data_IF_687383352505
#
_entry.id   IF_687383352505
#
_cell.length_a   1.000
_cell.length_b   1.000
_cell.length_c   1.000
_cell.angle_alpha   90.00
_cell.angle_beta   90.00
_cell.angle_gamma   90.00
#
_symmetry.space_group_name_H-M   'P 1'
#
loop_
_entity.id
_entity.type
_entity.pdbx_description
1 polymer ?
#
# COMPACT_ATOMS: atom_id res chain seq x y z
N UNK A 1 -8.96 -11.42 9.44
CA UNK A 1 -8.74 -10.79 10.77
C UNK A 1 -8.06 -9.85 10.56
N UNK A 2 -8.16 -8.70 10.50
CA UNK A 2 -7.75 -7.12 10.08
C UNK A 2 -7.23 -6.77 11.64
N UNK A 3 -6.19 -6.14 11.94
CA UNK A 3 -4.88 -5.91 13.17
C UNK A 3 -4.75 -6.78 14.18
N UNK A 4 -4.12 -7.66 13.75
CA UNK A 4 -3.80 -9.14 14.48
C UNK A 4 -2.38 -8.33 15.71
N UNK A 5 -1.53 -7.97 14.13
CA UNK A 5 -0.04 -7.33 14.89
C UNK A 5 -0.38 -6.35 16.31
N UNK A 6 -1.59 -5.46 15.89
CA UNK A 6 -2.22 -4.22 16.84
C UNK A 6 -2.57 -5.20 17.74
N UNK A 7 -3.44 -5.99 17.78
CA UNK A 7 -3.88 -6.93 19.07
C UNK A 7 -3.15 -7.61 19.93
N UNK A 8 -1.98 -7.93 19.39
CA UNK A 8 -0.44 -8.58 20.21
C UNK A 8 0.12 -7.68 20.79
N UNK A 9 0.20 -6.74 20.33
CA UNK A 9 1.10 -5.47 21.06
C UNK A 9 0.25 -5.35 22.09
N UNK A 10 -1.24 -4.53 22.08
CA UNK A 10 -2.16 -4.60 23.35
C UNK A 10 -1.90 -5.29 24.09
N UNK A 11 -2.46 -6.43 23.71
CA UNK A 11 -2.69 -7.92 25.16
C UNK A 11 -1.03 -7.83 25.23
N UNK A 12 0.42 -7.81 24.79
CA UNK A 12 1.30 -7.51 25.75
C UNK A 12 1.82 -6.80 26.27
N UNK A 13 1.60 -5.63 26.36
CA UNK A 13 1.34 -4.41 27.43
C UNK A 13 0.44 -4.63 28.47
N UNK A 14 -1.01 -5.11 28.00
CA UNK A 14 -1.35 -5.58 29.36
C UNK A 14 -1.18 -6.16 30.53
N UNK A 15 -0.95 -7.87 29.65
CA UNK A 15 0.07 -8.91 30.42
C UNK A 15 1.30 -8.26 30.96
N UNK A 16 2.37 -7.65 30.70
CA UNK A 16 3.51 -6.83 31.23
C UNK A 16 3.29 -6.07 32.58
N UNK A 17 2.47 -4.57 31.90
CA UNK A 17 1.45 -4.35 32.92
C UNK A 17 1.24 -4.86 33.91
N UNK A 18 -0.09 -5.97 33.91
CA UNK A 18 -0.51 -6.56 35.43
C UNK A 18 0.27 -7.06 35.90
N UNK A 19 1.54 -7.97 35.08
CA UNK A 19 2.19 -8.82 36.14
C UNK A 19 3.17 -8.40 36.57
N UNK A 20 3.93 -6.94 36.08
CA UNK A 20 4.66 -6.08 36.58
C UNK A 20 4.13 -6.19 37.95
N UNK A 21 2.64 -5.28 37.95
CA UNK A 21 2.11 -4.76 38.90
C UNK A 21 1.81 -5.96 40.23
N UNK A 22 1.41 -7.00 39.37
CA UNK A 22 1.15 -8.23 40.71
C UNK A 22 2.48 -8.05 41.55
N UNK A 23 3.63 -9.00 40.63
CA UNK A 23 4.89 -8.61 41.86
C UNK A 23 5.38 -7.28 42.21
N UNK A 24 5.34 -6.39 42.15
CA UNK A 24 5.44 -5.01 42.69
C UNK A 24 4.79 -4.63 44.04
N UNK A 25 3.30 -4.90 43.69
CA UNK A 25 2.09 -5.11 44.85
C UNK A 25 2.68 -6.35 46.13
N UNK A 26 2.93 -7.34 45.74
CA UNK A 26 3.60 -8.04 46.98
C UNK A 26 4.40 -9.00 46.19
N UNK A 27 5.78 -9.78 47.26
CA UNK A 27 6.03 -10.54 46.80
C UNK A 27 5.68 -12.42 46.34
N UNK A 28 4.69 -12.34 47.81
CA UNK A 28 3.75 -13.44 47.55
C UNK A 28 2.93 -13.60 46.39
N UNK A 29 2.76 -13.07 45.04
CA UNK A 29 2.28 -12.62 43.92
C UNK A 29 3.02 -13.25 43.13
N UNK A 30 4.50 -13.81 43.42
CA UNK A 30 5.15 -14.19 42.09
C UNK A 30 4.60 -15.23 41.05
N UNK A 31 4.02 -15.67 42.46
CA UNK A 31 3.42 -17.63 40.99
C UNK A 31 2.31 -16.62 40.24
N UNK A 32 1.77 -15.86 40.00
CA UNK A 32 0.78 -15.38 39.24
C UNK A 32 1.04 -14.76 38.42
N UNK A 33 1.97 -13.55 38.53
CA UNK A 33 2.12 -12.16 38.26
C UNK A 33 3.40 -12.70 37.13
N UNK A 34 4.33 -13.42 37.62
CA UNK A 34 5.52 -14.21 36.54
C UNK A 34 5.63 -14.64 35.38
N UNK A 35 4.33 -16.00 35.42
CA UNK A 35 3.42 -16.24 34.07
C UNK A 35 3.01 -15.37 33.36
N UNK A 36 2.38 -14.35 33.62
CA UNK A 36 1.50 -13.21 32.84
C UNK A 36 2.43 -12.82 32.37
N UNK A 37 3.50 -11.87 33.26
CA UNK A 37 5.02 -11.36 32.41
C UNK A 37 5.26 -12.07 31.29
N UNK A 38 5.63 -13.34 31.29
CA UNK A 38 5.99 -14.45 30.47
C UNK A 38 5.23 -14.12 29.19
N UNK A 39 3.83 -14.71 29.54
CA UNK A 39 3.20 -14.23 28.15
C UNK A 39 3.27 -13.29 27.53
N UNK A 40 3.38 -12.06 28.27
CA UNK A 40 3.36 -10.40 27.92
C UNK A 40 4.21 -10.64 26.78
N UNK A 41 5.59 -11.34 27.56
CA UNK A 41 6.80 -11.20 26.98
C UNK A 41 6.56 -11.71 25.74
N UNK A 42 6.76 -13.08 25.48
CA UNK A 42 6.74 -13.80 24.45
C UNK A 42 5.65 -13.57 23.54
N UNK A 43 4.52 -12.61 23.81
CA UNK A 43 3.30 -12.07 22.72
C UNK A 43 4.07 -10.86 22.16
N UNK A 44 4.67 -10.27 23.16
CA UNK A 44 5.39 -9.13 22.31
C UNK A 44 6.32 -9.32 21.21
N UNK A 45 7.36 -10.29 21.30
CA UNK A 45 8.23 -11.05 20.61
C UNK A 45 7.43 -11.36 19.25
N UNK A 46 6.01 -11.98 19.36
CA UNK A 46 5.20 -12.47 17.81
C UNK A 46 4.90 -11.34 17.61
N UNK A 47 4.58 -10.30 18.32
CA UNK A 47 4.06 -9.11 17.63
C UNK A 47 4.93 -8.45 16.55
N UNK A 48 6.18 -8.81 17.51
CA UNK A 48 7.62 -7.36 16.55
C UNK A 48 7.91 -8.34 16.02
N UNK A 49 7.83 -9.56 15.75
CA UNK A 49 8.13 -10.36 14.28
C UNK A 49 7.34 -10.58 13.23
N UNK A 50 5.96 -10.15 13.79
CA UNK A 50 5.01 -10.41 12.16
C UNK A 50 5.10 -9.02 11.51
N UNK A 51 5.89 -8.60 10.34
CA UNK A 51 5.88 -8.36 9.46
C UNK A 51 4.19 -7.87 9.02
N UNK A 52 3.55 -7.06 8.77
CA UNK A 52 2.11 -6.61 8.49
C UNK A 52 2.72 -6.31 7.00
N UNK A 53 1.99 -6.99 6.01
CA UNK A 53 1.46 -7.02 4.60
C UNK A 53 0.76 -5.89 4.63
N UNK A 54 1.25 -4.83 3.60
CA UNK A 54 0.55 -3.98 3.43
C UNK A 54 -0.87 -4.33 3.07
N UNK A 55 -2.02 -3.21 3.75
CA UNK A 55 -3.40 -3.82 3.75
C UNK A 55 -4.01 -3.31 1.96
N UNK A 56 -3.89 -4.67 1.27
CA UNK A 56 -4.58 -3.63 -0.40
C UNK A 56 -5.90 -2.92 -0.15
N UNK A 57 -5.54 -1.78 -0.96
CA UNK A 57 -6.69 -1.14 -1.02
C UNK A 57 -7.90 -1.78 -1.60
N UNK A 58 -9.34 -1.43 -1.54
CA UNK A 58 -10.52 -2.62 -1.90
C UNK A 58 -11.03 -1.78 -3.20
N UNK A 59 -11.41 -2.82 -3.85
CA UNK A 59 -12.09 -2.87 -4.78
C UNK A 59 -12.88 -1.74 -5.43
N UNK A 60 -13.58 -1.11 -4.25
CA UNK A 60 -14.59 -0.26 -4.56
C UNK A 60 -13.54 1.17 -4.39
N UNK A 61 -12.55 0.80 -3.09
CA UNK A 61 -11.51 2.05 -3.37
C UNK A 61 -11.21 2.36 -4.28
N UNK A 62 -10.40 1.27 -5.26
CA UNK A 62 -9.52 1.24 -6.30
C UNK A 62 -10.40 1.98 -7.63
N UNK A 63 -11.77 1.56 -7.99
CA UNK A 63 -12.78 1.55 -8.62
C UNK A 63 -12.75 3.39 -8.37
N UNK A 64 -12.97 3.51 -7.30
CA UNK A 64 -13.86 5.57 -6.99
C UNK A 64 -12.34 6.09 -6.96
N UNK A 65 -10.90 6.00 -6.90
CA UNK A 65 -9.72 6.30 -6.96
C UNK A 65 -9.96 7.08 -8.66
N UNK A 66 -9.02 8.26 -8.72
CA UNK A 66 -9.05 8.98 -9.77
C UNK A 66 -7.92 10.25 -9.49
N UNK A 67 -7.12 10.39 -10.83
CA UNK A 67 -5.33 10.52 -10.49
C UNK A 67 -5.94 12.00 -10.08
N UNK A 68 -5.28 13.34 -10.24
CA UNK A 68 -5.30 14.95 -10.13
C UNK A 68 -5.38 15.11 -11.18
N UNK A 69 -6.10 15.95 -11.54
CA UNK A 69 -6.18 16.51 -13.14
C UNK A 69 -5.86 18.06 -13.26
N UNK A 70 -4.59 18.30 -13.80
CA UNK A 70 -3.87 19.63 -13.91
C UNK A 70 -3.26 19.83 -15.61
N UNK A 71 -3.34 20.91 -15.61
CA UNK A 71 -1.66 20.48 -16.60
C UNK A 71 -0.63 20.19 -16.01
N UNK A 72 0.20 19.47 -17.10
CA UNK A 72 1.70 19.30 -16.31
C UNK A 72 2.20 20.46 -17.28
N UNK A 73 3.71 20.92 -16.37
CA UNK A 73 4.25 21.75 -17.41
C UNK A 73 4.96 20.82 -18.01
N UNK A 74 5.02 22.18 -19.28
CA UNK A 74 6.08 21.89 -20.54
C UNK A 74 7.22 21.05 -19.89
N UNK A 75 7.91 19.73 -21.21
CA UNK A 75 8.52 18.76 -21.41
C UNK A 75 9.98 19.76 -21.11
N UNK A 76 11.32 18.85 -20.94
CA UNK A 76 12.17 19.88 -21.23
C UNK A 76 12.40 19.29 -22.61
N UNK A 77 13.40 20.39 -23.48
CA UNK A 77 13.57 20.60 -24.65
C UNK A 77 12.14 20.26 -25.45
N UNK A 78 11.04 21.04 -25.10
CA UNK A 78 10.07 21.01 -25.77
C UNK A 78 8.96 19.13 -26.14
N UNK A 79 9.43 18.37 -25.26
CA UNK A 79 8.97 17.22 -25.22
C UNK A 79 7.55 17.31 -24.49
N UNK A 80 6.29 16.35 -25.02
CA UNK A 80 5.36 16.70 -24.51
C UNK A 80 5.65 15.47 -23.05
N UNK A 81 4.78 16.19 -22.05
CA UNK A 81 4.78 15.87 -20.91
C UNK A 81 3.08 14.95 -20.75
N UNK A 82 3.54 13.35 -20.45
CA UNK A 82 1.90 12.38 -19.55
C UNK A 82 2.90 11.94 -18.29
N UNK A 83 1.31 11.63 -18.11
CA UNK A 83 1.57 10.35 -16.74
C UNK A 83 1.01 9.38 -17.02
N UNK A 84 1.65 8.02 -16.55
CA UNK A 84 0.71 6.93 -16.80
C UNK A 84 0.80 6.21 -15.06
N UNK A 85 -0.38 6.06 -14.74
CA UNK A 85 -0.51 5.67 -13.53
C UNK A 85 -1.42 4.11 -13.39
N UNK A 86 -0.71 3.40 -12.81
CA UNK A 86 -1.22 1.67 -12.95
C UNK A 86 -2.09 1.39 -11.48
N UNK A 87 -3.04 1.21 -11.16
CA UNK A 87 -3.15 0.50 -9.92
C UNK A 87 -2.67 -1.08 -9.89
N UNK A 88 -1.69 -1.36 -8.68
CA UNK A 88 -1.13 -2.28 -8.08
C UNK A 88 -2.36 -3.26 -7.82
N UNK A 89 -3.33 -3.38 -7.36
CA UNK A 89 -4.44 -4.59 -6.71
C UNK A 89 -5.69 -4.32 -7.85
N UNK A 90 -6.09 -5.13 -7.61
CA UNK A 90 -7.24 -5.35 -8.67
C UNK A 90 -8.74 -4.58 -8.27
N UNK A 91 -9.43 -4.40 -9.66
CA UNK A 91 -9.22 -4.34 -10.73
C UNK A 91 -7.76 -3.30 -11.54
N UNK A 92 -6.73 -4.36 -12.07
CA UNK A 92 -5.89 -3.61 -12.77
C UNK A 92 -5.92 -2.98 -13.50
N UNK A 93 -5.81 -1.41 -13.58
CA UNK A 93 -6.47 -0.65 -14.80
C UNK A 93 -5.67 1.10 -14.93
N UNK A 94 -5.03 1.28 -16.23
CA UNK A 94 -4.49 2.36 -16.36
C UNK A 94 -4.87 3.40 -16.85
N UNK A 95 -4.87 4.69 -15.61
CA UNK A 95 -4.88 5.96 -16.33
C UNK A 95 -3.76 6.84 -17.27
N UNK A 96 -4.17 7.08 -18.28
CA UNK A 96 -3.36 8.23 -19.25
C UNK A 96 -3.64 9.16 -18.99
N UNK A 97 -2.95 10.81 -18.65
CA UNK A 97 -3.04 12.33 -18.65
C UNK A 97 -2.22 12.97 -19.32
N UNK A 98 -2.75 13.19 -20.60
CA UNK A 98 -2.17 13.85 -21.69
C UNK A 98 -1.55 15.59 -21.33
N UNK A 99 -0.34 15.40 -21.12
CA UNK A 99 -0.29 17.04 -20.90
C UNK A 99 -0.50 17.92 -21.96
N UNK A 100 0.02 18.06 -23.49
CA UNK A 100 -0.92 18.78 -24.25
C UNK A 100 -1.90 19.07 -24.10
N UNK A 101 -3.06 18.55 -23.85
CA UNK A 101 -4.68 18.84 -24.20
C UNK A 101 -5.39 18.55 -22.58
N UNK A 102 -4.69 18.07 -21.49
CA UNK A 102 -4.98 17.74 -20.53
C UNK A 102 -6.13 16.46 -20.31
N UNK A 103 -6.31 15.65 -21.19
CA UNK A 103 -7.44 14.44 -21.50
C UNK A 103 -6.51 13.47 -20.53
N UNK A 104 -7.54 13.22 -19.35
CA UNK A 104 -7.73 11.82 -18.86
C UNK A 104 -8.39 10.86 -19.55
N UNK A 105 -7.59 9.24 -20.08
CA UNK A 105 -7.97 8.66 -20.33
C UNK A 105 -7.94 6.91 -18.97
N UNK A 106 -8.93 6.44 -19.32
CA UNK A 106 -8.64 4.77 -18.83
C UNK A 106 -8.74 3.86 -19.78
N UNK A 107 -7.81 3.05 -19.73
CA UNK A 107 -7.77 2.01 -20.01
C UNK A 107 -7.68 0.53 -18.92
N UNK A 108 -8.25 -0.47 -19.56
CA UNK A 108 -8.18 -1.80 -18.70
C UNK A 108 -7.07 -2.11 -18.85
N UNK A 109 -6.76 -3.13 -17.57
CA UNK A 109 -5.48 -3.42 -17.58
C UNK A 109 -3.79 -2.95 -17.41
N UNK A 110 -2.89 -3.69 -17.56
CA UNK A 110 -1.59 -3.07 -17.67
C UNK A 110 -1.38 -1.73 -18.55
N UNK A 111 -0.18 -1.40 -18.14
CA UNK A 111 0.43 -0.10 -18.88
C UNK A 111 0.20 -0.28 -20.20
N UNK A 112 -0.04 0.16 -21.31
CA UNK A 112 -0.04 0.13 -22.58
C UNK A 112 1.23 0.12 -23.24
N UNK A 113 1.09 -0.33 -24.08
CA UNK A 113 3.08 -0.71 -24.91
C UNK A 113 2.86 1.06 -25.46
N UNK A 114 1.80 1.08 -25.79
CA UNK A 114 1.59 2.27 -26.94
C UNK A 114 0.44 3.11 -26.67
N UNK A 115 0.30 4.54 -26.81
CA UNK A 115 -1.00 5.19 -26.48
C UNK A 115 -0.64 6.28 -26.93
N UNK A 116 -1.56 6.83 -27.47
CA UNK A 116 -1.80 8.20 -28.72
C UNK A 116 -3.35 8.70 -27.84
N UNK A 117 -3.05 9.83 -27.48
CA UNK A 117 -4.00 10.88 -26.67
C UNK A 117 -5.29 10.46 -27.86
N UNK A 118 -6.72 10.46 -27.37
CA UNK A 118 -7.81 10.13 -28.23
C UNK A 118 -8.61 11.62 -28.68
N UNK A 119 -8.29 12.49 -28.35
CA UNK A 119 -8.58 13.61 -28.12
C UNK A 119 -7.52 15.02 -29.01
N UNK A 120 -6.09 14.53 -28.76
CA UNK A 120 -5.23 15.45 -30.12
C UNK A 120 -4.23 14.96 -31.01
N UNK A 121 -4.79 13.45 -30.50
CA UNK A 121 -4.13 12.77 -31.39
C UNK A 121 -1.99 12.54 -31.17
N UNK A 122 -2.02 13.16 -30.39
CA UNK A 122 -0.63 12.89 -29.88
C UNK A 122 -0.37 11.90 -29.47
N UNK A 123 1.17 11.22 -30.04
CA UNK A 123 1.86 10.25 -29.05
C UNK A 123 2.41 10.66 -28.52
N UNK A 124 2.16 10.10 -26.95
CA UNK A 124 2.79 10.29 -25.89
C UNK A 124 3.71 9.04 -24.88
N UNK A 125 3.25 7.78 -25.30
CA UNK A 125 4.18 6.86 -24.95
C UNK A 125 4.36 5.72 -26.24
N UNK A 126 5.55 5.08 -26.79
CA UNK A 126 5.73 4.37 -27.35
C UNK A 126 7.37 3.57 -27.23
N UNK A 127 6.63 2.43 -26.38
CA UNK A 127 7.83 1.04 -25.90
C UNK A 127 6.90 -0.29 -26.20
N UNK A 128 7.55 -0.92 -27.26
CA UNK A 128 6.61 -1.86 -27.75
C UNK A 128 8.00 -2.92 -27.05
N UNK A 129 8.73 -2.74 -26.88
CA UNK A 129 9.85 -4.06 -26.29
C UNK A 129 9.68 -4.56 -24.85
N UNK A 130 8.46 -3.26 -23.76
CA UNK A 130 8.57 -3.73 -22.52
C UNK A 130 7.04 -4.87 -22.69
N UNK A 131 7.02 -5.55 -23.62
CA UNK A 131 5.97 -6.93 -23.32
C UNK A 131 6.62 -8.32 -23.19
N UNK A 132 7.61 -8.23 -23.61
CA UNK A 132 8.61 -9.24 -23.44
C UNK A 132 9.42 -10.29 -21.91
N UNK A 133 9.05 -9.21 -20.78
CA UNK A 133 9.60 -9.39 -19.68
C UNK A 133 8.73 -9.92 -18.37
N UNK A 134 7.36 -10.32 -19.06
CA UNK A 134 6.87 -10.52 -18.05
C UNK A 134 6.06 -12.06 -17.84
N UNK A 135 7.01 -12.38 -18.75
CA UNK A 135 6.13 -14.25 -18.91
C UNK A 135 7.27 -15.32 -18.40
N UNK A 136 8.47 -14.81 -17.20
CA UNK A 136 9.35 -15.61 -16.87
C UNK A 136 8.79 -15.80 -15.04
#
# INVERSE_FOLDING_TARGET
>A
MGNIRNNLFITSWLCLILGSGLIFASPSYIAIGAPIGLAGAVTFLLAFARVEEPKPMSEKEIRDWTPEVGELPDGAEGSIMYRIDTTIDDPIRTSVLCGKCGELTWCEGRRPQTFICPKCHTMLWDHPEDSDDEEE
#
